data_IF_355588860015
#
_entry.id   IF_355588860015
#
_cell.length_a   1.000
_cell.length_b   1.000
_cell.length_c   1.000
_cell.angle_alpha   90.00
_cell.angle_beta   90.00
_cell.angle_gamma   90.00
#
_symmetry.space_group_name_H-M   'P 1'
#
loop_
_entity.id
_entity.type
_entity.pdbx_description
1 polymer ?
#
# COMPACT_ATOMS: atom_id res chain seq x y z
N UNK A 1 20.68 -13.41 58.03
CA UNK A 1 21.55 -12.35 57.88
C UNK A 1 21.76 -12.52 56.38
N UNK A 2 22.30 -11.33 55.16
CA UNK A 2 21.77 -10.56 55.68
C UNK A 2 21.52 -10.54 54.06
N UNK A 3 20.89 -9.22 53.70
CA UNK A 3 20.17 -9.13 52.18
C UNK A 3 20.52 -7.71 51.70
N UNK A 4 21.26 -8.25 50.31
CA UNK A 4 20.90 -7.23 49.16
C UNK A 4 20.53 -7.81 48.28
N UNK A 5 19.04 -7.00 47.72
CA UNK A 5 18.37 -7.20 46.77
C UNK A 5 19.10 -5.97 45.70
N UNK A 6 20.14 -6.78 44.43
CA UNK A 6 19.86 -5.77 43.58
C UNK A 6 19.00 -6.24 42.70
N UNK A 7 18.15 -5.24 42.11
CA UNK A 7 17.62 -5.11 40.38
C UNK A 7 18.16 -5.26 39.87
N UNK A 8 17.85 -6.09 38.66
CA UNK A 8 18.45 -5.04 37.39
C UNK A 8 17.30 -5.39 36.87
N UNK A 9 17.40 -4.10 36.18
CA UNK A 9 15.97 -3.74 35.35
C UNK A 9 16.15 -3.81 34.37
N UNK A 10 14.30 -4.46 34.13
CA UNK A 10 14.18 -5.13 32.82
C UNK A 10 13.65 -3.52 31.72
N UNK A 11 14.63 -3.80 30.88
CA UNK A 11 14.43 -3.23 29.79
C UNK A 11 13.67 -3.13 28.86
N UNK A 12 11.87 -2.68 29.17
CA UNK A 12 11.00 -3.37 28.28
C UNK A 12 11.42 -2.34 26.93
N UNK A 13 11.64 -3.22 25.70
CA UNK A 13 11.24 -2.43 24.54
C UNK A 13 10.07 -2.90 24.10
N UNK A 14 9.58 -2.17 24.62
CA UNK A 14 8.04 -1.38 24.01
C UNK A 14 7.48 -1.74 22.71
N UNK A 15 7.05 -2.95 22.29
CA UNK A 15 6.56 -3.47 21.29
C UNK A 15 5.30 -2.18 21.32
N UNK A 16 5.23 -0.64 21.08
CA UNK A 16 4.40 -0.32 21.23
C UNK A 16 3.48 0.04 19.28
N UNK A 17 2.60 0.05 18.82
CA UNK A 17 1.86 -0.40 17.76
C UNK A 17 0.89 1.42 17.80
N UNK A 18 1.77 2.53 17.56
CA UNK A 18 0.74 3.45 17.18
C UNK A 18 1.12 4.99 17.72
N UNK A 19 1.49 6.31 17.21
CA UNK A 19 1.13 7.47 17.23
C UNK A 19 2.24 8.17 17.82
N UNK A 20 2.80 8.87 16.76
CA UNK A 20 3.93 10.26 17.53
C UNK A 20 5.26 10.13 17.09
N UNK A 21 5.75 9.46 16.57
CA UNK A 21 7.33 9.40 15.86
C UNK A 21 7.53 10.69 15.14
N UNK A 22 8.60 11.17 14.86
CA UNK A 22 8.98 12.19 14.17
C UNK A 22 9.05 11.31 12.59
N UNK A 23 9.43 12.54 11.70
CA UNK A 23 9.88 12.04 10.45
C UNK A 23 10.66 10.83 10.14
N UNK A 24 10.57 10.12 9.28
CA UNK A 24 11.52 8.69 9.32
C UNK A 24 12.40 8.94 8.32
N UNK A 25 13.48 8.39 8.66
CA UNK A 25 14.47 8.15 7.72
C UNK A 25 14.12 7.53 6.24
N UNK A 26 15.13 7.80 5.23
CA UNK A 26 14.58 7.38 4.17
C UNK A 26 14.54 5.82 4.18
N UNK A 27 15.61 4.92 4.62
CA UNK A 27 15.68 3.47 4.86
C UNK A 27 14.92 3.18 5.76
N UNK A 28 14.17 3.78 7.15
CA UNK A 28 12.96 3.35 7.97
C UNK A 28 11.61 3.36 6.82
N UNK A 29 11.47 4.47 6.31
CA UNK A 29 10.10 4.95 5.65
C UNK A 29 10.36 3.66 4.29
N UNK A 30 11.08 3.49 3.67
CA UNK A 30 11.33 2.57 3.02
C UNK A 30 10.36 1.18 3.50
N UNK A 31 11.37 0.38 4.22
CA UNK A 31 11.34 -0.81 4.99
C UNK A 31 9.85 -1.03 5.51
N UNK A 32 9.20 0.64 6.39
CA UNK A 32 7.72 0.53 6.77
C UNK A 32 7.05 0.32 5.67
N UNK A 33 7.25 1.13 4.55
CA UNK A 33 6.31 0.79 3.45
C UNK A 33 6.16 -0.47 2.54
N UNK A 34 7.28 -0.65 2.49
CA UNK A 34 7.34 -2.30 1.80
C UNK A 34 6.81 -3.39 2.82
N UNK A 35 7.16 -3.26 4.01
CA UNK A 35 6.25 -4.17 4.85
C UNK A 35 4.54 -4.57 4.73
N UNK A 36 3.72 -2.89 4.16
CA UNK A 36 2.84 -2.70 4.50
C UNK A 36 2.16 -3.21 3.37
N UNK A 37 2.87 -2.93 1.83
CA UNK A 37 3.08 -3.69 0.51
C UNK A 37 2.96 -5.19 1.05
N UNK A 38 3.67 -5.61 1.32
CA UNK A 38 3.93 -7.19 1.41
C UNK A 38 2.97 -8.08 2.24
N UNK A 39 2.36 -7.11 2.97
CA UNK A 39 0.86 -7.89 3.74
C UNK A 39 0.19 -7.32 3.34
N UNK A 40 -0.43 -6.39 2.19
CA UNK A 40 -1.87 -6.25 1.42
C UNK A 40 -1.43 -7.18 -0.09
N UNK A 41 0.02 -6.84 -0.66
CA UNK A 41 0.03 -7.90 -1.61
C UNK A 41 -0.33 -9.73 -1.42
N UNK A 42 0.31 -9.84 -0.35
CA UNK A 42 -0.24 -10.93 0.27
C UNK A 42 -2.00 -11.32 0.56
N UNK A 43 -2.67 -10.12 0.65
CA UNK A 43 -4.04 -10.59 1.00
C UNK A 43 -4.82 -10.34 -0.23
N UNK A 44 -4.52 -9.18 -1.19
CA UNK A 44 -4.07 -9.26 -2.49
C UNK A 44 -4.66 -10.75 -3.51
N UNK A 45 -3.28 -11.13 -3.34
CA UNK A 45 -2.83 -12.25 -3.90
C UNK A 45 -4.16 -13.61 -3.60
N UNK A 46 -4.41 -13.58 -2.47
CA UNK A 46 -5.46 -14.54 -2.16
C UNK A 46 -7.03 -14.00 -2.28
N UNK A 47 -7.19 -13.02 -3.07
CA UNK A 47 -8.44 -13.00 -3.37
C UNK A 47 -8.60 -13.50 -5.42
N UNK A 48 -9.33 -14.15 -5.72
CA UNK A 48 -10.07 -15.45 -6.09
C UNK A 48 -9.50 -14.58 -8.00
N UNK A 49 -8.71 -14.67 -8.90
CA UNK A 49 -8.48 -13.73 -10.17
C UNK A 49 -9.82 -14.43 -10.48
N UNK A 50 -11.07 -13.21 -11.43
CA UNK A 50 -12.12 -14.06 -12.26
C UNK A 50 -11.63 -14.20 -13.77
N UNK A 51 -11.99 -15.69 -13.88
CA UNK A 51 -11.96 -16.06 -15.49
C UNK A 51 -12.90 -14.89 -16.19
N UNK A 52 -12.36 -14.37 -16.82
CA UNK A 52 -13.34 -13.63 -17.78
C UNK A 52 -14.39 -12.16 -17.02
N UNK A 53 -15.14 -11.51 -17.68
CA UNK A 53 -15.36 -10.24 -17.10
C UNK A 53 -16.44 -10.19 -16.17
N UNK A 54 -17.02 -11.47 -16.73
CA UNK A 54 -18.22 -11.65 -15.27
C UNK A 54 -17.81 -11.46 -13.95
N UNK A 55 -16.78 -12.08 -13.72
CA UNK A 55 -16.32 -12.18 -12.47
C UNK A 55 -15.15 -10.80 -12.31
N UNK A 56 -15.09 -9.51 -12.76
CA UNK A 56 -15.11 -8.75 -12.66
C UNK A 56 -15.65 -7.88 -11.36
N UNK A 57 -16.30 -7.39 -11.85
CA UNK A 57 -17.51 -7.06 -9.98
C UNK A 57 -16.87 -7.19 -8.92
N UNK A 58 -16.90 -8.81 -8.80
CA UNK A 58 -17.02 -9.50 -7.46
C UNK A 58 -15.33 -9.97 -7.02
N UNK A 59 -14.25 -10.01 -8.10
CA UNK A 59 -13.27 -9.31 -7.34
C UNK A 59 -12.51 -7.92 -7.21
N UNK A 60 -13.26 -6.87 -8.27
CA UNK A 60 -13.03 -5.87 -7.66
C UNK A 60 -13.50 -5.40 -5.92
N UNK A 61 -15.05 -5.82 -6.03
CA UNK A 61 -15.23 -5.30 -4.68
C UNK A 61 -14.72 -5.99 -3.55
N UNK A 62 -14.14 -7.64 -3.51
CA UNK A 62 -13.23 -7.99 -3.03
C UNK A 62 -11.78 -7.02 -2.58
N UNK A 63 -11.06 -6.74 -3.57
CA UNK A 63 -9.67 -6.23 -3.62
C UNK A 63 -9.95 -4.63 -3.48
N UNK A 64 -10.69 -4.17 -3.60
CA UNK A 64 -10.54 -2.40 -3.32
C UNK A 64 -10.58 -2.09 -1.71
N UNK A 65 -11.25 -2.70 -1.28
CA UNK A 65 -11.30 -2.47 0.47
C UNK A 65 -9.69 -2.73 0.93
N UNK A 66 -8.94 -3.77 0.51
CA UNK A 66 -7.51 -3.94 0.76
C UNK A 66 -6.91 -2.87 0.25
N UNK A 67 -7.09 -2.78 -1.27
CA UNK A 67 -6.16 -1.70 -1.61
C UNK A 67 -6.11 -0.17 -1.18
N UNK A 68 -6.89 0.12 -0.63
CA UNK A 68 -7.20 1.24 0.26
C UNK A 68 -7.18 1.47 1.62
N UNK A 69 -6.95 0.34 2.21
CA UNK A 69 -6.51 -0.20 3.29
C UNK A 69 -5.05 0.14 3.44
N UNK A 70 -4.45 -0.31 2.57
CA UNK A 70 -2.90 -0.51 2.32
C UNK A 70 -2.63 1.30 2.22
N UNK A 71 -2.87 1.87 1.30
CA UNK A 71 -3.02 3.38 1.08
C UNK A 71 -3.32 4.07 2.05
N UNK A 72 -4.04 3.99 3.05
CA UNK A 72 -4.38 4.72 4.16
C UNK A 72 -3.20 4.13 5.31
N UNK A 73 -2.80 2.81 5.39
CA UNK A 73 -1.69 2.27 6.38
C UNK A 73 -0.09 3.26 5.63
N UNK A 74 -0.13 2.90 4.77
CA UNK A 74 0.97 4.01 3.52
C UNK A 74 0.95 5.81 4.01
N UNK A 75 -0.29 6.14 3.91
CA UNK A 75 -0.28 7.56 4.00
C UNK A 75 -0.15 7.86 5.72
N UNK A 76 -0.21 6.96 6.34
CA UNK A 76 -0.07 6.70 7.68
C UNK A 76 1.81 7.23 8.39
N UNK A 77 2.33 6.88 7.56
CA UNK A 77 3.89 7.01 7.60
C UNK A 77 3.98 8.38 7.55
N UNK A 78 5.24 8.89 7.59
CA UNK A 78 5.98 10.49 7.68
C UNK A 78 7.10 10.04 7.43
N UNK A 79 7.39 10.62 5.85
CA UNK A 79 8.59 10.43 4.85
C UNK A 79 9.44 11.49 5.60
N UNK A 80 10.87 11.32 5.01
CA UNK A 80 11.97 12.23 5.38
C UNK A 80 11.17 13.84 4.71
N UNK A 81 11.69 14.87 5.45
CA UNK A 81 10.48 16.11 4.46
C UNK A 81 11.36 16.49 2.99
N UNK A 82 12.57 15.44 2.72
CA UNK A 82 12.86 15.66 0.85
C UNK A 82 12.52 14.95 0.31
N UNK A 83 11.83 13.70 0.99
CA UNK A 83 11.08 13.02 -0.05
C UNK A 83 9.34 12.98 -0.11
N UNK A 84 9.04 13.86 1.03
CA UNK A 84 7.61 14.46 1.28
C UNK A 84 7.00 14.43 -0.03
N UNK A 85 7.54 15.30 -1.05
CA UNK A 85 6.58 15.33 -2.39
C UNK A 85 6.51 14.63 -3.05
N UNK A 86 7.36 13.39 -3.40
CA UNK A 86 7.61 12.17 -4.08
C UNK A 86 6.92 11.04 -3.77
N UNK A 87 7.23 10.97 -2.06
CA UNK A 87 6.00 10.21 -1.37
C UNK A 87 4.53 10.30 -1.85
N UNK A 88 4.31 11.83 -2.29
CA UNK A 88 3.03 11.76 -1.90
C UNK A 88 2.76 11.91 -3.55
N UNK A 89 3.21 12.34 -4.72
CA UNK A 89 2.97 11.70 -5.73
C UNK A 89 2.77 10.47 -6.05
N UNK A 90 3.51 9.60 -5.35
CA UNK A 90 3.69 8.09 -5.42
C UNK A 90 2.01 7.96 -4.74
N UNK A 91 1.55 8.14 -3.94
CA UNK A 91 0.35 7.88 -3.42
C UNK A 91 -1.11 8.39 -3.92
N UNK A 92 -0.65 9.41 -4.70
CA UNK A 92 -2.00 9.83 -5.43
C UNK A 92 -1.79 8.70 -6.89
N UNK A 93 -0.81 8.25 -7.13
CA UNK A 93 -0.63 7.27 -8.43
C UNK A 93 -1.34 5.91 -7.75
N UNK A 94 -1.18 5.42 -6.61
CA UNK A 94 -2.12 4.41 -6.12
C UNK A 94 -3.50 4.92 -6.04
N UNK A 95 -3.87 5.99 -5.89
CA UNK A 95 -5.57 6.58 -5.56
C UNK A 95 -6.00 6.30 -7.62
N UNK A 96 -5.02 6.61 -8.18
CA UNK A 96 -5.23 6.25 -9.61
C UNK A 96 -5.55 5.25 -10.22
N UNK A 97 -4.89 4.06 -9.53
CA UNK A 97 -4.90 2.21 -9.07
C UNK A 97 -6.81 2.54 -8.62
N UNK A 98 -6.99 2.78 -7.66
CA UNK A 98 -8.09 2.40 -6.97
C UNK A 98 -9.31 3.15 -7.54
N UNK A 99 -9.04 4.45 -8.41
CA UNK A 99 -9.94 4.76 -9.00
C UNK A 99 -10.53 4.16 -10.16
N UNK A 100 -9.37 3.59 -10.88
CA UNK A 100 -9.03 2.51 -12.09
C UNK A 100 -10.06 1.15 -11.84
N UNK A 101 -9.99 0.80 -10.47
CA UNK A 101 -10.88 -0.22 -10.22
C UNK A 101 -12.16 -0.27 -10.24
N UNK A 102 -12.08 1.11 -9.86
CA UNK A 102 -13.60 1.30 -9.92
C UNK A 102 -14.33 1.60 -11.05
N UNK A 103 -14.10 2.18 -11.95
CA UNK A 103 -14.18 2.71 -13.31
C UNK A 103 -14.26 0.58 -13.87
N UNK A 104 -13.52 -0.19 -13.92
CA UNK A 104 -13.41 -1.00 -14.25
C UNK A 104 -14.49 -1.93 -14.22
N UNK A 105 -15.26 -1.95 -12.35
CA UNK A 105 -16.42 -2.98 -11.72
C UNK A 105 -17.49 -2.39 -12.13
N UNK A 106 -17.45 -1.00 -13.20
CA UNK A 106 -18.59 -0.01 -13.20
C UNK A 106 -18.79 -0.47 -14.86
N UNK A 107 -17.27 -0.58 -15.68
CA UNK A 107 -17.83 -0.75 -16.99
C UNK A 107 -18.42 -2.50 -17.05
N UNK A 108 -17.56 -3.07 -16.08
CA UNK A 108 -17.88 -4.72 -16.54
C UNK A 108 -19.59 -5.15 -15.85
N UNK A 109 -19.65 -4.25 -14.83
CA UNK A 109 -21.65 -4.42 -14.80
C UNK A 109 -21.94 -3.89 -15.94
N UNK A 110 -21.88 -2.96 -16.60
CA UNK A 110 -22.62 -2.36 -17.85
C UNK A 110 -22.28 -3.54 -18.94
N UNK A 111 -21.50 -4.22 -18.90
CA UNK A 111 -20.63 -4.84 -20.51
C UNK A 111 -20.07 -3.76 -21.46
N UNK A 112 -19.86 -2.83 -20.81
CA UNK A 112 -18.94 -1.76 -21.68
C UNK A 112 -17.27 -2.12 -21.59
N UNK A 113 -17.21 -2.92 -22.92
CA UNK A 113 -15.69 -3.56 -23.33
C UNK A 113 -14.86 -2.05 -23.18
N UNK A 114 -15.10 -1.20 -24.05
CA UNK A 114 -14.48 0.07 -23.90
C UNK A 114 -13.93 1.03 -22.67
N UNK A 115 -15.03 0.57 -21.71
CA UNK A 115 -14.65 1.25 -20.74
C UNK A 115 -13.91 0.26 -19.69
N UNK A 116 -14.02 -1.12 -19.77
CA UNK A 116 -12.99 -1.90 -19.26
C UNK A 116 -11.48 -1.67 -19.76
N UNK A 117 -11.45 -1.95 -21.16
CA UNK A 117 -10.16 -0.92 -21.54
C UNK A 117 -9.17 0.09 -21.30
N UNK A 118 -10.18 1.25 -21.09
CA UNK A 118 -9.78 2.35 -21.03
C UNK A 118 -9.18 2.20 -19.12
N UNK A 119 -10.18 1.69 -18.52
CA UNK A 119 -9.64 1.37 -16.93
C UNK A 119 -8.62 0.72 -17.08
N UNK A 120 -8.31 -0.59 -17.70
CA UNK A 120 -6.75 -1.37 -17.21
C UNK A 120 -5.61 -0.87 -17.76
N UNK A 121 -5.95 0.37 -19.03
CA UNK A 121 -4.66 0.96 -19.52
C UNK A 121 -4.83 1.86 -18.60
N UNK A 122 -5.56 3.00 -18.00
CA UNK A 122 -5.41 3.89 -16.85
C UNK A 122 -4.28 3.22 -15.62
N UNK A 123 -5.25 2.02 -14.85
CA UNK A 123 -4.63 1.49 -14.08
C UNK A 123 -3.36 1.37 -14.46
N UNK A 124 -3.21 0.98 -15.67
CA UNK A 124 -1.42 0.30 -15.98
C UNK A 124 -0.34 0.82 -16.35
N UNK A 125 -1.07 2.58 -16.81
CA UNK A 125 -0.12 3.99 -16.62
C UNK A 125 0.09 4.33 -15.45
N UNK A 126 -1.13 4.31 -14.54
CA UNK A 126 -0.43 5.08 -13.07
C UNK A 126 0.51 4.09 -12.24
N UNK A 127 0.43 2.69 -12.39
CA UNK A 127 1.12 1.65 -11.87
C UNK A 127 2.15 1.61 -12.36
N UNK A 128 2.90 1.86 -13.16
CA UNK A 128 4.10 2.15 -13.94
C UNK A 128 4.83 3.41 -13.57
N UNK A 129 4.29 4.79 -13.25
CA UNK A 129 4.36 5.84 -12.31
C UNK A 129 4.63 5.14 -11.38
N UNK A 130 3.50 4.93 -10.91
CA UNK A 130 3.94 4.07 -8.80
C UNK A 130 4.89 3.50 -9.00
N UNK A 131 5.41 2.57 -9.48
CA UNK A 131 6.76 1.41 -9.52
C UNK A 131 7.77 2.95 -9.50
N UNK A 132 7.94 3.46 -10.57
CA UNK A 132 8.78 4.84 -10.86
C UNK A 132 9.36 5.31 -9.59
N UNK A 133 8.42 5.58 -9.10
CA UNK A 133 8.40 6.49 -8.02
C UNK A 133 8.80 5.93 -6.82
N UNK A 134 8.33 4.78 -6.08
CA UNK A 134 8.86 3.86 -5.29
C UNK A 134 10.27 3.56 -5.29
N UNK A 135 10.84 3.22 -6.46
CA UNK A 135 12.58 2.47 -6.35
C UNK A 135 13.18 4.21 -6.03
N UNK A 136 12.20 5.78 -6.67
CA UNK A 136 13.02 6.58 -6.19
C UNK A 136 12.99 7.07 -4.35
N UNK A 137 12.38 6.07 -3.77
CA UNK A 137 11.72 6.41 -2.32
C UNK A 137 12.80 5.30 -1.99
N UNK A 138 13.38 4.50 -2.43
CA UNK A 138 13.93 3.07 -1.79
C UNK A 138 13.18 1.99 -2.07
N UNK A 139 11.92 2.04 -2.48
CA UNK A 139 11.21 0.89 -1.82
C UNK A 139 11.75 -0.30 -3.28
N UNK A 140 11.23 -1.63 -2.68
CA UNK A 140 11.79 -2.41 -3.37
C UNK A 140 10.70 -3.67 -3.44
N UNK A 141 9.69 -3.68 -2.67
CA UNK A 141 8.59 -4.50 -2.71
C UNK A 141 6.74 -3.70 -3.45
N UNK A 142 7.12 -2.07 -3.06
CA UNK A 142 6.00 -1.42 -3.57
C UNK A 142 6.03 -1.33 -4.94
N UNK A 143 7.22 -1.62 -5.50
CA UNK A 143 8.45 -0.96 -6.64
C UNK A 143 7.52 -2.29 -7.76
N UNK A 144 7.17 -3.30 -6.73
CA UNK A 144 6.69 -4.67 -8.27
C UNK A 144 4.88 -4.49 -8.17
N UNK A 145 4.18 -3.40 -7.73
CA UNK A 145 3.13 -3.65 -8.08
C UNK A 145 2.48 -4.01 -9.25
#
# INVERSE_FOLDING_TARGET
MRRVVLAVAVAGLAAGCGGGGGRLSKAEYAKRADAICTKYNAKLKAVARPTGISGLPAYVDRALPLARKGDDELRALRPPKDEEKTAKEWLDQNDSVVGSMERLRDAAKKGDRAGIQTALNEASAANRTANGLARRLGLSVCAQG
#
